data_IF_946775446259
#
_entry.id   IF_946775446259
#
_cell.length_a   1.000
_cell.length_b   1.000
_cell.length_c   1.000
_cell.angle_alpha   90.00
_cell.angle_beta   90.00
_cell.angle_gamma   90.00
#
_symmetry.space_group_name_H-M   'P 1'
#
loop_
_entity.id
_entity.type
_entity.pdbx_description
1 polymer ?
#
# COMPACT_ATOMS: atom_id res chain seq x y z
N UNK A 1 -12.99 15.33 23.58
CA UNK A 1 -13.65 15.80 24.82
C UNK A 1 -12.02 16.08 25.97
N UNK A 2 -11.22 16.95 24.64
CA UNK A 2 -9.76 17.02 25.92
C UNK A 2 -9.58 18.51 26.25
N UNK A 3 -10.10 19.25 25.84
CA UNK A 3 -10.36 20.79 25.90
C UNK A 3 -10.05 21.63 27.12
N UNK A 4 -11.24 20.61 28.16
CA UNK A 4 -11.29 21.53 29.28
C UNK A 4 -10.31 21.67 29.92
N UNK A 5 -9.72 20.17 30.22
CA UNK A 5 -8.62 20.92 31.29
C UNK A 5 -7.27 21.01 30.97
N UNK A 6 -6.70 21.89 29.50
CA UNK A 6 -5.51 22.26 29.21
C UNK A 6 -5.35 23.54 30.08
N UNK A 7 -6.21 24.02 30.43
CA UNK A 7 -6.12 25.42 30.85
C UNK A 7 -5.67 25.74 32.08
N UNK A 8 -5.44 24.31 33.14
CA UNK A 8 -5.02 24.23 34.77
C UNK A 8 -3.27 23.71 34.83
N UNK A 9 -2.79 23.80 33.37
CA UNK A 9 -1.64 23.48 33.16
C UNK A 9 -0.53 24.63 32.71
N UNK A 10 0.74 24.20 33.54
CA UNK A 10 1.65 25.73 33.14
C UNK A 10 1.71 25.52 31.70
N UNK A 11 2.08 26.91 31.25
CA UNK A 11 2.50 26.83 29.95
C UNK A 11 3.44 26.36 29.17
N UNK A 12 4.62 25.87 29.89
CA UNK A 12 5.44 24.79 29.75
C UNK A 12 4.91 23.09 28.99
N UNK A 13 3.85 22.64 29.96
CA UNK A 13 3.13 21.86 29.98
C UNK A 13 2.25 21.62 29.10
N UNK A 14 1.27 22.83 28.70
CA UNK A 14 0.81 23.40 27.58
C UNK A 14 1.69 23.25 25.93
N UNK A 15 2.52 24.15 25.93
CA UNK A 15 3.09 23.66 25.00
C UNK A 15 3.67 22.04 24.47
N UNK A 16 4.71 21.67 25.81
CA UNK A 16 4.57 20.39 24.99
C UNK A 16 3.59 19.26 25.27
N UNK A 17 2.09 19.25 25.42
CA UNK A 17 1.28 18.67 25.36
C UNK A 17 0.93 19.01 23.83
N UNK A 18 0.82 20.33 22.98
CA UNK A 18 0.19 20.87 22.27
C UNK A 18 1.31 20.51 20.97
N UNK A 19 2.86 20.29 21.29
CA UNK A 19 3.53 19.88 20.71
C UNK A 19 3.97 18.43 20.33
N UNK A 20 3.64 17.60 21.24
CA UNK A 20 3.55 16.10 21.42
C UNK A 20 1.72 15.84 20.72
N UNK A 21 0.94 16.52 20.98
CA UNK A 21 -0.27 16.42 20.04
C UNK A 21 -0.44 16.57 18.23
N UNK A 22 0.41 17.57 18.15
CA UNK A 22 0.94 17.89 16.74
C UNK A 22 1.58 16.72 16.06
N UNK A 23 2.92 16.33 17.24
CA UNK A 23 3.49 15.44 16.57
C UNK A 23 2.57 13.78 16.23
N UNK A 24 1.52 13.90 17.56
CA UNK A 24 0.99 12.56 17.13
C UNK A 24 -0.41 12.42 16.47
N UNK A 25 -0.75 13.49 16.23
CA UNK A 25 -1.83 13.92 15.55
C UNK A 25 -1.61 14.04 13.55
N UNK A 26 -0.26 14.31 13.44
CA UNK A 26 0.23 14.13 12.02
C UNK A 26 0.75 13.20 11.41
N UNK A 27 0.69 12.17 10.93
CA UNK A 27 0.75 11.25 9.75
C UNK A 27 -0.16 10.21 9.71
N UNK A 28 -1.64 10.51 9.77
CA UNK A 28 -2.50 9.39 9.39
C UNK A 28 -1.31 8.92 7.59
N UNK A 29 -1.62 7.33 7.67
CA UNK A 29 -1.30 6.64 6.27
C UNK A 29 -2.29 7.72 5.47
N UNK A 30 -1.85 7.71 4.27
CA UNK A 30 -2.46 8.03 3.08
C UNK A 30 -3.51 6.62 2.08
N UNK A 31 -4.78 7.09 2.17
CA UNK A 31 -5.21 6.24 1.15
C UNK A 31 -5.00 6.50 -0.38
N UNK A 32 -4.29 5.26 -0.60
CA UNK A 32 -4.12 5.12 -2.33
C UNK A 32 -4.64 4.49 -3.24
N UNK A 33 -4.65 4.87 -4.36
CA UNK A 33 -4.70 3.22 -5.16
C UNK A 33 -3.48 3.42 -5.95
N UNK A 34 -3.82 2.31 -6.14
CA UNK A 34 -2.49 1.94 -7.35
C UNK A 34 -3.05 1.57 -9.16
N UNK A 35 -1.93 2.06 -10.28
CA UNK A 35 -2.48 1.88 -11.40
C UNK A 35 -1.37 1.16 -12.12
N UNK A 36 -1.25 0.00 -13.10
CA UNK A 36 -0.36 -0.38 -13.15
C UNK A 36 0.30 0.45 -14.52
N UNK A 37 1.24 0.51 -14.71
CA UNK A 37 1.93 0.99 -15.99
C UNK A 37 1.48 0.64 -17.23
N UNK A 38 1.43 -0.84 -17.18
CA UNK A 38 1.72 -1.75 -18.53
C UNK A 38 0.34 -1.65 -19.01
N UNK A 39 -0.91 -1.24 -18.23
CA UNK A 39 -2.68 -1.30 -19.02
C UNK A 39 -3.12 -0.74 -18.37
N UNK A 40 -2.51 0.66 -17.59
CA UNK A 40 -3.19 1.42 -16.80
C UNK A 40 -4.52 1.17 -16.76
N UNK A 41 -4.35 -0.16 -16.22
CA UNK A 41 -6.10 -0.62 -15.15
C UNK A 41 -4.99 -0.45 -13.99
N UNK A 42 -6.47 -0.09 -12.44
CA UNK A 42 -6.46 -0.25 -11.66
C UNK A 42 -6.35 -1.68 -10.81
N UNK A 43 -5.61 -1.86 -9.32
CA UNK A 43 -5.52 -3.06 -8.74
C UNK A 43 -6.16 -2.97 -7.70
N UNK A 44 -6.64 -3.98 -7.98
CA UNK A 44 -7.82 -4.27 -6.98
C UNK A 44 -8.09 -5.49 -5.91
N UNK A 45 -8.45 -5.69 -4.80
CA UNK A 45 -8.67 -6.70 -3.69
C UNK A 45 -9.56 -7.66 -3.85
N UNK A 46 -9.69 -8.23 -5.31
CA UNK A 46 -10.44 -9.30 -5.37
C UNK A 46 -11.21 -10.35 -4.35
N UNK A 47 -12.52 -10.61 -4.88
CA UNK A 47 -13.14 -11.65 -3.62
C UNK A 47 -12.94 -11.02 -2.23
N UNK A 48 -13.17 -9.62 -1.96
CA UNK A 48 -12.88 -9.04 -0.38
C UNK A 48 -11.40 -9.32 -0.08
N UNK A 49 -10.19 -9.60 -1.08
CA UNK A 49 -9.30 -9.66 -0.78
C UNK A 49 -8.79 -11.03 -0.23
N UNK A 50 -9.50 -12.59 -0.60
CA UNK A 50 -9.45 -13.29 -0.44
C UNK A 50 -8.02 -14.08 -1.41
N UNK A 51 -8.67 -13.25 -2.43
CA UNK A 51 -7.64 -13.61 -3.77
C UNK A 51 -6.33 -13.04 -4.44
N UNK A 52 -5.62 -13.56 -4.77
CA UNK A 52 -4.42 -12.58 -5.70
C UNK A 52 -5.04 -10.69 -6.25
N UNK A 53 -4.26 -9.77 -5.84
CA UNK A 53 -4.84 -8.42 -6.19
C UNK A 53 -4.17 -8.62 -7.57
N UNK A 54 -5.20 -7.99 -8.58
CA UNK A 54 -5.81 -8.08 -10.02
C UNK A 54 -5.53 -6.32 -10.24
N UNK A 55 -5.11 -5.86 -11.84
CA UNK A 55 -4.66 -5.34 -12.20
C UNK A 55 -6.25 -4.76 -13.46
N UNK A 56 -7.01 -4.99 -13.31
CA UNK A 56 -8.07 -5.29 -14.12
C UNK A 56 -9.14 -4.07 -14.67
N UNK A 57 -9.21 -3.25 -13.65
CA UNK A 57 -10.34 -2.08 -13.35
C UNK A 57 -9.77 -0.77 -14.13
N UNK A 58 -10.89 0.24 -15.07
CA UNK A 58 -10.50 1.41 -15.69
C UNK A 58 -10.21 2.79 -14.83
N UNK A 59 -11.19 2.42 -13.82
CA UNK A 59 -10.74 3.76 -12.75
C UNK A 59 -11.45 2.70 -11.46
N UNK A 60 -10.93 3.21 -10.66
CA UNK A 60 -11.48 3.15 -8.89
C UNK A 60 -13.14 3.72 -9.14
N UNK A 61 -13.87 2.93 -8.52
CA UNK A 61 -15.49 3.02 -8.33
C UNK A 61 -15.46 3.83 -7.81
N UNK A 62 -15.41 5.26 -8.09
CA UNK A 62 -15.48 6.39 -7.20
C UNK A 62 -16.55 6.39 -5.88
N UNK A 63 -16.02 7.00 -4.99
CA UNK A 63 -16.89 6.71 -3.25
C UNK A 63 -16.93 5.64 -3.04
N UNK A 64 -17.50 4.39 -3.21
CA UNK A 64 -18.37 3.23 -3.00
C UNK A 64 -17.33 1.99 -2.73
N UNK A 65 -16.13 1.72 -3.47
CA UNK A 65 -15.80 0.60 -2.99
C UNK A 65 -14.14 0.11 -2.37
N UNK A 66 -14.25 -0.75 -0.92
CA UNK A 66 -13.04 -0.52 -0.67
C UNK A 66 -11.74 -1.08 -1.52
N UNK A 67 -12.32 -1.88 -2.52
CA UNK A 67 -11.50 -3.66 -3.01
C UNK A 67 -10.13 -2.87 -3.66
N UNK A 68 -10.32 -1.17 -4.53
CA UNK A 68 -9.10 -0.54 -5.14
C UNK A 68 -8.53 0.19 -4.07
N UNK A 69 -8.80 0.44 -2.90
CA UNK A 69 -8.14 1.16 -2.04
C UNK A 69 -6.88 0.32 -1.03
N UNK A 70 -6.21 1.15 -0.56
CA UNK A 70 -5.09 0.71 0.34
C UNK A 70 -4.62 2.08 1.20
N UNK A 71 -4.37 1.41 2.52
CA UNK A 71 -3.89 2.24 3.27
C UNK A 71 -2.03 2.03 3.42
N UNK A 72 -1.49 3.33 2.86
CA UNK A 72 0.21 3.11 2.66
C UNK A 72 0.53 3.21 3.88
N UNK A 73 0.79 2.40 4.61
CA UNK A 73 1.65 2.53 5.60
C UNK A 73 3.53 2.18 5.52
N UNK A 74 3.96 3.34 6.32
CA UNK A 74 5.25 3.82 5.97
C UNK A 74 5.53 3.14 7.32
N UNK A 75 6.68 2.05 7.09
CA UNK A 75 7.25 0.96 8.68
C UNK A 75 8.44 2.12 8.80
N UNK A 76 9.17 1.90 10.09
CA UNK A 76 9.96 2.50 10.75
C UNK A 76 11.18 2.14 10.18
N UNK A 77 11.52 0.82 9.35
CA UNK A 77 12.70 0.40 8.85
C UNK A 77 12.94 0.74 7.51
N UNK A 78 11.88 1.58 6.76
CA UNK A 78 11.87 2.37 5.82
C UNK A 78 10.70 1.56 4.59
N UNK A 79 10.35 0.54 4.72
CA UNK A 79 9.76 -0.36 3.70
C UNK A 79 8.05 0.17 4.07
N UNK A 80 7.53 -0.64 3.09
CA UNK A 80 5.76 -0.27 3.16
C UNK A 80 5.06 -1.39 2.88
N UNK A 81 3.85 -1.02 4.00
CA UNK A 81 2.90 -2.02 4.14
C UNK A 81 1.54 -1.39 3.20
N UNK A 82 0.88 -2.67 2.75
CA UNK A 82 -0.45 -2.08 2.24
C UNK A 82 -1.52 -2.69 2.66
N UNK A 83 -2.41 -1.82 3.16
CA UNK A 83 -3.94 -2.55 4.29
C UNK A 83 -4.54 -2.03 3.35
N UNK A 84 -5.56 -3.26 2.81
CA UNK A 84 -6.64 -3.07 2.01
C UNK A 84 -7.61 -2.80 2.62
N UNK A 85 -9.09 -1.89 2.54
CA UNK A 85 -9.84 -0.98 3.32
C UNK A 85 -11.19 -2.08 2.71
N UNK A 86 -11.20 -2.90 2.07
CA UNK A 86 -12.02 -3.98 2.01
C UNK A 86 -12.39 -5.36 3.04
N UNK A 87 -11.14 -5.50 3.78
CA UNK A 87 -11.38 -5.88 4.71
C UNK A 87 -10.17 -6.26 5.90
N UNK A 88 -9.35 -4.83 5.77
CA UNK A 88 -8.36 -4.29 7.09
C UNK A 88 -7.11 -5.54 6.92
N UNK A 89 -7.06 -6.37 6.21
CA UNK A 89 -5.96 -7.16 6.08
C UNK A 89 -4.55 -6.37 5.23
N UNK A 90 -3.42 -7.37 5.53
CA UNK A 90 -2.30 -6.41 4.87
C UNK A 90 -1.96 -7.39 3.63
N UNK A 91 -1.53 -7.12 2.88
CA UNK A 91 -1.31 -7.37 1.39
C UNK A 91 -0.06 -8.45 1.69
N UNK A 92 0.00 -9.55 1.26
CA UNK A 92 1.70 -10.44 1.37
C UNK A 92 1.94 -10.74 -0.11
N UNK A 93 3.62 -10.72 -0.08
CA UNK A 93 4.11 -11.56 -1.24
C UNK A 93 3.85 -12.99 -0.83
N UNK A 94 2.63 -13.68 -1.03
CA UNK A 94 2.80 -15.39 -0.33
C UNK A 94 3.49 -15.99 -0.81
N UNK A 95 4.84 -16.35 -0.45
CA UNK A 95 5.11 -17.75 -1.05
C UNK A 95 5.20 -19.18 -1.25
N UNK A 96 4.35 -19.13 -0.09
CA UNK A 96 3.72 -20.80 -0.27
C UNK A 96 2.73 -20.83 -1.31
N UNK A 97 2.02 -19.49 -2.02
CA UNK A 97 1.46 -19.81 -3.26
C UNK A 97 2.16 -18.67 -4.41
N UNK A 98 3.28 -19.25 -4.54
CA UNK A 98 4.02 -18.95 -5.58
C UNK A 98 4.40 -17.13 -5.69
N UNK A 99 4.76 -16.51 -4.53
CA UNK A 99 4.52 -15.07 -4.29
C UNK A 99 3.70 -14.13 -5.13
N UNK A 100 2.27 -14.84 -5.00
CA UNK A 100 0.92 -14.39 -5.73
C UNK A 100 0.83 -12.86 -4.19
N UNK A 101 0.41 -12.10 -4.41
CA UNK A 101 0.28 -11.06 -3.96
C UNK A 101 -1.69 -10.95 -3.18
N UNK A 102 -1.63 -11.24 -1.75
CA UNK A 102 -2.83 -11.78 -1.39
C UNK A 102 -2.83 -11.00 -0.14
N UNK A 103 -4.31 -10.08 0.13
CA UNK A 103 -4.68 -9.66 0.98
C UNK A 103 -5.02 -10.41 2.50
N UNK A 104 -4.21 -11.13 2.26
CA UNK A 104 -4.88 -12.14 4.27
C UNK A 104 -3.79 -12.32 5.16
N UNK A 105 -3.45 -11.49 5.83
CA UNK A 105 -2.57 -10.78 6.97
C UNK A 105 -3.43 -9.95 7.73
N UNK A 106 -3.29 -10.59 9.33
CA UNK A 106 -3.96 -9.11 10.02
C UNK A 106 -2.89 -8.92 10.93
N UNK A 107 -1.42 -8.84 10.34
CA UNK A 107 -0.06 -7.97 10.98
C UNK A 107 1.27 -7.86 10.21
N UNK A 108 2.11 -7.07 10.06
CA UNK A 108 2.82 -7.18 9.58
C UNK A 108 3.90 -7.78 9.38
N UNK A 109 4.80 -8.40 8.43
CA UNK A 109 6.07 -9.67 9.01
C UNK A 109 6.71 -9.25 7.34
N UNK A 110 7.37 -10.04 7.48
CA UNK A 110 8.45 -9.93 6.01
C UNK A 110 7.93 -10.16 5.23
N UNK A 111 6.84 -10.53 4.66
CA UNK A 111 5.86 -11.31 3.49
C UNK A 111 5.13 -9.83 3.38
N UNK A 112 4.93 -8.94 4.06
CA UNK A 112 3.58 -7.70 3.93
C UNK A 112 4.58 -6.62 3.86
N UNK A 113 5.55 -6.81 3.25
CA UNK A 113 6.87 -5.76 3.48
C UNK A 113 7.22 -5.27 1.75
N UNK A 114 7.47 -4.02 1.64
CA UNK A 114 7.58 -4.20 -0.01
C UNK A 114 8.49 -2.99 -0.14
N UNK A 115 10.04 -3.04 -0.61
CA UNK A 115 11.03 -2.13 -0.80
C UNK A 115 10.20 -0.68 -1.74
N UNK A 116 10.57 0.45 -1.23
CA UNK A 116 9.72 1.11 -3.02
C UNK A 116 10.95 1.94 -3.93
N UNK A 117 10.67 2.05 -5.18
CA UNK A 117 11.46 2.32 -6.00
C UNK A 117 11.17 2.93 -6.45
N UNK A 118 11.25 4.26 -6.61
CA UNK A 118 11.06 5.69 -7.16
C UNK A 118 11.46 5.42 -8.90
N UNK A 119 10.73 5.49 -10.21
CA UNK A 119 11.31 5.34 -11.17
C UNK A 119 11.11 6.83 -11.59
N UNK A 120 12.11 7.98 -11.49
CA UNK A 120 12.04 9.16 -11.84
C UNK A 120 11.77 9.66 -12.70
N UNK A 121 12.05 8.72 -13.90
CA UNK A 121 12.11 9.03 -15.17
C UNK A 121 10.39 8.93 -15.74
N UNK A 122 9.83 8.44 -15.37
CA UNK A 122 8.54 8.61 -15.73
C UNK A 122 7.31 8.36 -14.48
N UNK A 123 7.34 8.70 -13.37
CA UNK A 123 6.62 9.45 -12.32
C UNK A 123 6.41 7.75 -11.54
N UNK A 124 6.64 6.69 -12.06
CA UNK A 124 6.17 5.82 -11.17
C UNK A 124 7.28 4.94 -9.99
N UNK A 125 6.16 3.55 -9.19
CA UNK A 125 7.02 3.48 -8.60
C UNK A 125 7.46 1.73 -9.14
N UNK A 126 7.97 0.86 -8.41
CA UNK A 126 8.08 -0.46 -8.09
C UNK A 126 8.03 -1.03 -6.81
N UNK A 127 7.41 -1.96 -6.45
CA UNK A 127 7.58 -2.46 -5.17
C UNK A 127 7.97 -3.88 -5.49
N UNK A 128 9.32 -3.81 -4.59
CA UNK A 128 10.48 -5.13 -3.90
C UNK A 128 9.70 -6.08 -3.31
N UNK A 129 9.11 -6.51 -2.67
CA UNK A 129 8.88 -7.81 -1.71
C UNK A 129 10.36 -8.17 -1.46
N UNK A 130 10.14 -7.49 0.27
CA UNK A 130 11.15 -8.15 1.13
C UNK A 130 11.23 -9.66 1.32
N UNK A 131 10.27 -9.93 1.27
CA UNK A 131 10.29 -11.98 1.79
C UNK A 131 11.20 -12.64 0.43
N UNK A 132 11.21 -12.04 -0.91
CA UNK A 132 12.25 -12.99 -2.03
C UNK A 132 13.34 -12.00 -3.44
N UNK A 133 13.00 -10.78 -2.33
CA UNK A 133 13.56 -9.37 -2.81
C UNK A 133 13.29 -9.44 -4.72
N UNK A 134 11.90 -9.89 -5.36
CA UNK A 134 11.67 -9.85 -6.47
C UNK A 134 10.80 -8.60 -6.63
N UNK A 135 10.70 -8.20 -7.89
CA UNK A 135 9.56 -6.83 -8.18
C UNK A 135 8.29 -7.33 -8.33
N UNK A 136 7.32 -6.93 -7.86
CA UNK A 136 6.11 -6.84 -8.32
C UNK A 136 5.38 -6.96 -9.38
N UNK A 137 4.94 -7.56 -10.20
CA UNK A 137 4.88 -7.46 -11.76
C UNK A 137 3.15 -7.94 -11.83
N UNK A 138 2.68 -6.67 -12.47
CA UNK A 138 1.50 -7.25 -12.93
C UNK A 138 1.53 -8.19 -14.32
N UNK A 139 0.94 -9.47 -13.88
CA UNK A 139 1.16 -10.38 -14.91
C UNK A 139 0.62 -10.18 -16.63
N UNK A 140 1.05 -9.49 -17.34
CA UNK A 140 -0.04 -9.12 -18.46
C UNK A 140 -0.47 -10.16 -19.64
N UNK A 141 0.30 -11.38 -19.41
CA UNK A 141 0.10 -12.53 -20.41
C UNK A 141 -0.91 -13.44 -19.69
N UNK A 142 -1.77 -13.04 -18.30
CA UNK A 142 -2.39 -13.87 -17.76
C UNK A 142 -4.23 -13.46 -17.37
N UNK A 143 -4.86 -13.87 -17.40
CA UNK A 143 -6.37 -13.34 -17.28
C UNK A 143 -6.20 -12.66 -16.38
N UNK A 144 -6.98 -11.39 -16.24
CA UNK A 144 -7.07 -9.95 -15.07
C UNK A 144 -5.96 -9.89 -14.47
N UNK A 145 -4.97 -10.47 -15.28
CA UNK A 145 -3.31 -8.70 -14.94
C UNK A 145 -2.90 -9.17 -13.52
N UNK A 146 -2.79 -10.55 -12.65
CA UNK A 146 -2.39 -10.49 -11.47
C UNK A 146 -0.55 -10.41 -11.24
N UNK A 147 -1.04 -10.14 -9.82
CA UNK A 147 0.16 -8.87 -9.30
C UNK A 147 0.76 -10.01 -8.18
N UNK A 148 1.82 -10.56 -8.94
CA UNK A 148 3.02 -11.27 -8.21
C UNK A 148 4.43 -11.13 -8.10
N UNK A 149 4.77 -11.18 -6.92
CA UNK A 149 6.12 -10.51 -6.83
C UNK A 149 7.09 -12.06 -7.42
N UNK A 150 7.79 -11.75 -8.79
CA UNK A 150 8.72 -13.04 -9.29
C UNK A 150 9.78 -12.18 -10.79
N UNK A 151 9.67 -11.40 -10.33
CA UNK A 151 10.85 -9.94 -11.43
C UNK A 151 12.29 -9.89 -10.55
N UNK A 152 12.72 -9.86 -11.42
CA UNK A 152 14.35 -9.78 -11.62
C UNK A 152 14.69 -8.33 -11.15
N UNK A 153 14.50 -7.87 -12.00
CA UNK A 153 14.22 -6.04 -12.25
C UNK A 153 12.74 -5.21 -12.77
N UNK A 154 12.97 -3.97 -12.75
CA UNK A 154 12.05 -3.32 -13.22
C UNK A 154 12.26 -2.57 -14.38
N UNK A 155 13.13 -3.12 -15.52
CA UNK A 155 12.98 -1.83 -16.49
C UNK A 155 12.11 -2.35 -17.32
N UNK A 156 11.06 -3.35 -17.48
CA UNK A 156 9.89 -3.63 -18.15
C UNK A 156 8.57 -2.50 -17.50
N UNK A 157 7.70 -2.25 -18.13
CA UNK A 157 6.35 -1.75 -18.03
C UNK A 157 5.64 -2.17 -16.29
N UNK A 158 5.82 -3.81 -16.63
CA UNK A 158 4.82 -4.67 -15.53
C UNK A 158 4.86 -4.49 -14.45
N UNK A 159 6.08 -3.98 -13.73
CA UNK A 159 6.86 -3.72 -12.64
C UNK A 159 6.31 -2.36 -11.84
N UNK A 160 5.79 -1.80 -12.44
CA UNK A 160 5.32 -0.18 -12.46
C UNK A 160 3.92 -0.09 -11.85
N UNK A 161 4.01 1.17 -11.08
CA UNK A 161 2.80 1.33 -11.11
C UNK A 161 2.74 2.94 -10.73
N UNK A 162 1.82 3.53 -11.26
CA UNK A 162 1.18 4.58 -10.22
C UNK A 162 0.61 5.10 -8.71
N UNK A 163 0.68 5.47 -7.71
CA UNK A 163 0.56 5.34 -6.80
C UNK A 163 -0.61 6.94 -6.64
N UNK A 164 -1.79 7.02 -6.71
CA UNK A 164 -2.65 8.09 -6.66
C UNK A 164 -3.20 8.45 -5.02
N UNK A 165 -2.82 9.47 -4.31
CA UNK A 165 -3.76 9.42 -3.51
C UNK A 165 -4.84 9.76 -3.76
N UNK A 166 -5.84 9.42 -2.29
CA UNK A 166 -7.20 9.73 -2.41
C UNK A 166 -7.79 10.66 -1.55
#
# INVERSE_FOLDING_TARGET
MVCANLLKLSPLIVVVLIQVCLLVSGQQSPIVYLRSFANNKVVSAANAGQDQLVANLDVPDSAANAWEKFEWIKNSDGTVSLRTLINGKYVCADLDREAKLIANKNWVQVWERFNVVNNAKDGTISLKAVANGKFVGAQQNLNNNPLTANRDNNNSGWEKFYVVII
#
